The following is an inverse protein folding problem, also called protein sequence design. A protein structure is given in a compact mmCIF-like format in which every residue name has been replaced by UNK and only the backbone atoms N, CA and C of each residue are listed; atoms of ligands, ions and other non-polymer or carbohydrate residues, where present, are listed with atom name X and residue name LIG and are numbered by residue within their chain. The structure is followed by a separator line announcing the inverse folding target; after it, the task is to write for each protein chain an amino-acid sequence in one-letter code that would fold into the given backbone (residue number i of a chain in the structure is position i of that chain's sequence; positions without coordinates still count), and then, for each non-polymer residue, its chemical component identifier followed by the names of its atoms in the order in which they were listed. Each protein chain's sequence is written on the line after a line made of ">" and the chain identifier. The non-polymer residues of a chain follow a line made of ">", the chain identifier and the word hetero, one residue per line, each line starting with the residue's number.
data_IF_189087869975
#
_entry.id   IF_189087869975
#
_cell.length_a   1.000
_cell.length_b   1.000
_cell.length_c   1.000
_cell.angle_alpha   90.00
_cell.angle_beta   90.00
_cell.angle_gamma   90.00
#
_symmetry.space_group_name_H-M   'P 1'
#
loop_
_entity.id
_entity.type
_entity.pdbx_description
1 polymer ?
#
# COMPACT_ATOMS: atom_id res chain seq x y z
N UNK A 1 -0.49 0.77 9.29
CA UNK A 1 -1.08 -0.75 9.68
C UNK A 1 -1.97 -1.11 8.87
N UNK A 2 -2.13 -2.35 8.73
CA UNK A 2 -3.35 -3.60 8.59
C UNK A 2 -3.46 -3.15 6.70
N UNK A 3 -2.29 -2.85 6.17
CA UNK A 3 -2.14 -2.54 4.91
C UNK A 3 -3.18 -3.59 3.64
N UNK A 4 -3.59 -4.91 4.30
CA UNK A 4 -4.33 -5.46 3.61
C UNK A 4 -6.05 -5.47 3.92
N UNK A 5 -5.86 -4.46 4.74
CA UNK A 5 -7.91 -4.01 4.50
C UNK A 5 -7.95 -2.30 4.14
N UNK A 6 -6.91 -2.03 3.29
CA UNK A 6 -7.17 -0.81 2.44
C UNK A 6 -8.30 -0.85 1.48
N UNK A 7 -9.43 -0.40 1.56
CA UNK A 7 -10.52 -0.85 0.24
C UNK A 7 -9.82 -0.87 -0.83
N UNK A 8 -10.53 -1.60 -1.92
CA UNK A 8 -9.91 -1.70 -3.53
C UNK A 8 -9.70 -0.33 -3.84
N UNK A 9 -10.93 0.15 -3.84
CA UNK A 9 -10.83 1.29 -4.59
C UNK A 9 -9.83 2.39 -4.27
N UNK A 10 -9.11 2.56 -2.95
CA UNK A 10 -8.02 3.03 -2.42
C UNK A 10 -6.88 3.08 -2.83
N UNK A 11 -6.49 1.52 -3.20
CA UNK A 11 -5.37 0.74 -3.84
C UNK A 11 -4.81 1.89 -4.69
N UNK A 12 -5.34 1.92 -5.69
CA UNK A 12 -4.53 3.13 -6.79
C UNK A 12 -4.35 4.90 -6.39
N UNK A 13 -4.74 4.65 -5.86
CA UNK A 13 -4.88 6.37 -4.96
C UNK A 13 -3.62 6.07 -4.49
N UNK A 14 -3.08 4.82 -3.35
CA UNK A 14 -1.88 4.72 -2.85
C UNK A 14 -0.69 4.75 -3.41
N UNK A 15 -0.93 3.80 -4.97
CA UNK A 15 0.19 3.51 -5.65
C UNK A 15 0.60 4.74 -6.57
N UNK A 16 -0.40 5.55 -6.69
CA UNK A 16 -0.15 6.89 -7.71
C UNK A 16 0.69 7.80 -6.43
N UNK A 17 0.43 7.74 -5.49
CA UNK A 17 1.06 8.61 -4.45
C UNK A 17 2.62 7.79 -4.36
N UNK A 18 2.51 6.46 -4.16
CA UNK A 18 3.86 5.72 -3.74
C UNK A 18 4.84 6.43 -5.41
N UNK A 19 3.90 6.59 -6.53
CA UNK A 19 5.08 6.33 -7.78
C UNK A 19 5.60 8.01 -8.61
N UNK A 20 3.94 8.81 -7.95
CA UNK A 20 4.36 10.07 -8.59
C UNK A 20 5.13 10.71 -7.67
N UNK A 21 5.15 10.58 -6.26
CA UNK A 21 5.72 11.18 -5.03
C UNK A 21 4.80 12.24 -4.72
N UNK A 22 3.74 12.37 -5.28
CA UNK A 22 2.55 13.72 -5.20
C UNK A 22 1.59 13.00 -4.73
N UNK A 23 0.85 13.38 -3.79
CA UNK A 23 -0.64 13.45 -3.68
C UNK A 23 -1.62 14.86 -3.75
N UNK A 24 -3.23 14.53 -4.01
CA UNK A 24 -4.30 15.83 -3.50
C UNK A 24 -4.72 15.29 -2.82
N UNK A 25 -5.11 16.36 -1.71
CA UNK A 25 -6.16 16.58 -0.99
C UNK A 25 -7.40 15.84 -0.87
N UNK A 26 -8.46 15.44 -0.47
CA UNK A 26 -9.91 15.22 -0.80
C UNK A 26 -10.64 16.83 -1.02
N UNK A 27 -10.79 16.21 -2.11
CA UNK A 27 -11.83 17.60 -2.67
C UNK A 27 -10.63 19.11 -3.44
N UNK A 28 -9.40 18.49 -3.10
CA UNK A 28 -8.31 19.11 -3.67
C UNK A 28 -8.19 19.49 -4.89
N UNK A 29 -7.63 20.39 -5.96
CA UNK A 29 -6.91 20.21 -7.30
C UNK A 29 -5.69 20.07 -7.56
N UNK A 30 -5.06 20.69 -6.46
CA UNK A 30 -3.65 20.90 -6.31
C UNK A 30 -2.75 19.85 -6.03
N UNK A 31 -1.89 19.03 -6.93
CA UNK A 31 -0.87 18.17 -6.57
C UNK A 31 0.07 18.50 -5.36
N UNK A 32 0.58 17.98 -4.35
CA UNK A 32 1.53 18.54 -3.24
C UNK A 32 2.84 17.42 -3.31
N UNK A 33 3.48 17.69 -3.77
CA UNK A 33 5.13 17.18 -3.57
C UNK A 33 5.60 16.61 -2.15
N UNK A 34 5.72 15.64 -2.11
CA UNK A 34 6.18 14.37 -0.40
C UNK A 34 8.07 13.73 -0.96
N UNK A 35 8.30 14.03 -0.11
CA UNK A 35 9.47 13.15 0.44
C UNK A 35 9.64 12.54 1.88
N UNK A 36 9.13 10.62 1.10
CA UNK A 36 8.54 9.93 2.48
C UNK A 36 9.60 8.74 2.14
N UNK A 37 9.50 8.18 3.44
CA UNK A 37 10.16 6.48 3.31
C UNK A 37 8.72 6.24 4.16
N UNK A 38 8.12 5.30 3.32
CA UNK A 38 6.97 3.89 3.45
C UNK A 38 7.44 2.59 4.08
N UNK A 39 6.65 2.75 4.94
CA UNK A 39 6.47 1.50 6.01
C UNK A 39 4.76 1.06 6.00
N UNK A 40 5.06 -0.56 6.14
CA UNK A 40 3.43 -1.09 5.62
C UNK A 40 3.73 -2.18 6.73
N UNK A 41 2.71 -2.65 7.28
CA UNK A 41 2.43 -3.66 8.25
C UNK A 41 0.91 -4.12 8.06
N UNK A 42 0.96 -5.46 7.95
CA UNK A 42 -0.81 -6.76 7.75
C UNK A 42 -0.33 -7.62 8.64
N UNK A 43 -1.76 -8.09 9.03
CA UNK A 43 -1.36 -9.51 9.40
C UNK A 43 -2.11 -10.77 8.66
N UNK A 44 -2.53 -10.01 7.52
CA UNK A 44 -2.94 -10.87 6.65
C UNK A 44 -1.80 -11.56 5.43
N UNK A 45 -2.37 -12.41 4.66
CA UNK A 45 -1.27 -12.89 4.08
C UNK A 45 -1.86 -12.04 2.01
N UNK A 46 -1.11 -11.37 1.92
CA UNK A 46 -0.88 -10.10 0.52
C UNK A 46 -0.98 -11.09 -0.25
N UNK A 47 -0.06 -12.10 -0.65
CA UNK A 47 0.53 -13.24 -1.89
C UNK A 47 -1.36 -13.30 -1.85
N UNK A 48 -2.07 -14.54 -0.97
CA UNK A 48 -3.28 -14.59 -1.06
C UNK A 48 -3.99 -14.03 -1.51
N UNK A 49 -4.55 -12.51 -0.69
CA UNK A 49 -5.33 -11.22 -1.63
C UNK A 49 -5.13 -10.64 -2.93
N UNK A 50 -3.74 -10.98 -3.73
CA UNK A 50 -3.80 -11.04 -4.64
C UNK A 50 -4.60 -11.84 -5.02
N UNK A 51 -4.17 -12.86 -5.29
CA UNK A 51 -4.70 -14.32 -5.77
C UNK A 51 -6.20 -14.30 -6.03
N UNK A 52 -6.79 -13.95 -4.29
CA UNK A 52 -8.42 -14.01 -4.65
C UNK A 52 -9.09 -12.08 -5.33
N UNK A 53 -7.96 -11.56 -5.99
CA UNK A 53 -8.04 -10.49 -6.60
C UNK A 53 -9.07 -9.07 -5.48
N UNK A 54 -8.60 -8.96 -4.43
CA UNK A 54 -8.53 -7.78 -2.68
C UNK A 54 -7.47 -7.24 -2.99
N UNK A 55 -6.76 -7.38 -3.25
CA UNK A 55 -5.27 -6.44 -3.25
C UNK A 55 -4.64 -6.84 -4.69
N UNK A 56 -4.20 -5.71 -5.08
CA UNK A 56 -3.11 -5.07 -6.51
C UNK A 56 -2.39 -5.53 -6.49
N UNK A 57 -1.81 -6.52 -7.45
CA UNK A 57 -0.76 -6.92 -7.52
C UNK A 57 0.46 -6.09 -7.99
N UNK A 58 -0.04 -4.39 -8.61
CA UNK A 58 1.26 -3.72 -8.83
C UNK A 58 1.51 -2.97 -7.51
N UNK A 59 0.38 -2.75 -6.35
CA UNK A 59 0.25 -2.30 -5.26
C UNK A 59 1.84 -3.02 -4.34
N UNK A 60 1.26 -4.32 -4.70
CA UNK A 60 1.54 -5.58 -4.03
C UNK A 60 3.44 -5.29 -3.92
N UNK A 61 3.92 -5.30 -5.13
CA UNK A 61 5.25 -5.50 -5.40
C UNK A 61 5.83 -4.35 -5.91
N UNK A 62 5.24 -3.06 -5.35
CA UNK A 62 6.01 -1.70 -4.75
C UNK A 62 6.02 -1.60 -3.39
N UNK A 63 5.15 -2.00 -2.50
CA UNK A 63 5.57 -2.47 -1.00
C UNK A 63 6.66 -3.30 -0.93
N UNK A 64 6.86 -4.58 -1.72
CA UNK A 64 6.90 -5.97 -1.16
C UNK A 64 8.45 -6.04 -1.88
N UNK A 65 9.26 -4.53 -1.64
CA UNK A 65 10.45 -4.98 -1.96
C UNK A 65 11.49 -5.07 -0.77
N UNK A 66 11.37 -4.80 0.43
CA UNK A 66 11.83 -5.65 1.48
C UNK A 66 10.55 -6.00 1.82
N UNK A 67 10.36 -7.34 2.36
CA UNK A 67 9.80 -7.93 3.51
C UNK A 67 10.53 -8.32 4.66
N UNK A 68 9.69 -7.86 6.03
CA UNK A 68 10.36 -8.70 7.46
C UNK A 68 9.34 -9.38 7.96
N UNK A 69 9.23 -10.45 8.24
CA UNK A 69 8.39 -11.61 8.80
C UNK A 69 8.77 -11.48 10.76
N UNK A 70 7.89 -11.22 11.22
CA UNK A 70 7.70 -11.30 12.23
C UNK A 70 7.50 -12.29 13.36
N UNK A 71 8.53 -12.71 13.92
CA UNK A 71 7.85 -14.44 14.32
C UNK A 71 6.81 -14.00 15.66
N UNK A 72 6.20 -14.90 15.58
CA UNK A 72 4.97 -15.07 17.15
C UNK A 72 6.00 -14.89 18.56
N UNK A 73 5.39 -14.53 19.44
CA UNK A 73 5.59 -14.30 21.03
C UNK A 73 6.04 -15.84 21.62
N UNK A 74 5.40 -16.73 21.01
CA UNK A 74 4.62 -17.84 21.44
C UNK A 74 6.00 -19.28 21.37
#
# INVERSE_FOLDING_TARGET
>A
DEIGELPRELQPVLLGALERRTFRRVGGQTEVPVDVRVVAATNRDLRAEVNSGDFRLDLYYRLAVLRLELPPLR
#
